data_IF_919896634114
#
_entry.id   IF_919896634114
#
_cell.length_a   1.000
_cell.length_b   1.000
_cell.length_c   1.000
_cell.angle_alpha   90.00
_cell.angle_beta   90.00
_cell.angle_gamma   90.00
#
_symmetry.space_group_name_H-M   'P 1'
#
loop_
_entity.id
_entity.type
_entity.pdbx_description
1 polymer ?
#
# COMPACT_ATOMS: atom_id res chain seq x y z
N UNK A 1 3.71 9.84 -5.24
CA UNK A 1 3.76 8.29 -5.07
C UNK A 1 4.40 7.88 -4.10
N UNK A 2 5.36 7.67 -3.38
CA UNK A 2 6.11 7.18 -2.21
C UNK A 2 5.32 7.70 -0.86
N UNK A 3 5.43 9.00 -1.14
CA UNK A 3 4.40 9.73 0.27
C UNK A 3 3.00 9.71 0.38
N UNK A 4 2.60 8.60 -0.43
CA UNK A 4 1.15 8.74 -0.66
C UNK A 4 0.45 7.55 -0.38
N UNK A 5 -0.49 7.12 -0.62
CA UNK A 5 -1.22 5.39 0.29
C UNK A 5 -0.89 4.27 -0.91
N UNK A 6 -0.08 4.80 -2.27
CA UNK A 6 -0.04 4.16 -3.69
C UNK A 6 0.80 2.91 -3.05
N UNK A 7 1.66 2.89 -2.18
CA UNK A 7 2.74 2.11 -2.14
C UNK A 7 1.79 0.57 -1.42
N UNK A 8 1.00 1.18 -0.38
CA UNK A 8 0.28 -0.04 -0.06
C UNK A 8 -0.98 -0.87 -0.80
N UNK A 9 -1.29 -0.19 -1.90
CA UNK A 9 -2.41 -0.44 -2.84
C UNK A 9 -1.70 -1.31 -3.84
N UNK A 10 -0.54 -0.84 -4.25
CA UNK A 10 0.03 -1.19 -5.07
C UNK A 10 0.82 -2.96 -4.97
N UNK A 11 1.38 -2.69 -3.75
CA UNK A 11 1.61 -3.95 -2.88
C UNK A 11 0.95 -4.98 -3.08
N UNK A 12 -0.26 -4.73 -2.28
CA UNK A 12 -1.52 -5.96 -1.80
C UNK A 12 -2.15 -6.27 -3.73
N UNK A 13 -2.52 -5.56 -4.09
CA UNK A 13 -3.09 -5.99 -5.42
C UNK A 13 -1.97 -6.80 -6.40
N UNK A 14 -0.51 -6.53 -6.18
CA UNK A 14 0.66 -7.55 -6.61
C UNK A 14 0.52 -8.79 -6.39
N UNK A 15 0.49 -8.75 -5.00
CA UNK A 15 0.48 -10.26 -4.19
C UNK A 15 -1.12 -11.06 -4.31
N UNK A 16 -2.38 -10.20 -4.45
CA UNK A 16 -3.21 -10.86 -4.61
C UNK A 16 -3.07 -12.01 -5.88
N UNK A 17 -2.01 -11.08 -7.27
CA UNK A 17 -2.42 -11.56 -8.38
C UNK A 17 -1.42 -12.49 -8.87
N UNK A 18 -0.32 -12.99 -7.83
CA UNK A 18 0.41 -13.57 -7.31
C UNK A 18 -0.19 -15.08 -6.67
N UNK A 19 -0.84 -14.40 -5.13
CA UNK A 19 -1.36 -15.89 -4.83
C UNK A 19 -2.40 -16.25 -6.02
N UNK A 20 -3.41 -15.85 -6.49
CA UNK A 20 -4.57 -16.69 -7.21
C UNK A 20 -3.89 -17.57 -8.20
N UNK A 21 -2.14 -17.08 -8.94
CA UNK A 21 -1.69 -18.08 -9.67
C UNK A 21 -1.77 -17.47 -11.24
N UNK A 22 -2.30 -16.10 -10.99
CA UNK A 22 -2.71 -15.53 -12.57
C UNK A 22 -0.82 -14.96 -13.05
N UNK A 23 -0.54 -15.86 -14.20
CA UNK A 23 0.74 -14.73 -14.83
C UNK A 23 0.93 -13.74 -15.27
N UNK A 24 0.23 -13.07 -15.82
CA UNK A 24 -0.19 -11.99 -16.93
C UNK A 24 -1.38 -11.00 -16.12
N UNK A 25 -2.56 -11.66 -15.89
CA UNK A 25 -4.08 -11.10 -15.78
C UNK A 25 -3.82 -11.01 -14.58
N UNK A 26 -4.80 -9.63 -14.06
CA UNK A 26 -4.35 -8.33 -14.94
C UNK A 26 -3.15 -8.09 -14.97
N UNK A 27 -2.70 -7.25 -16.15
CA UNK A 27 -1.38 -6.72 -16.45
C UNK A 27 -1.29 -5.80 -15.65
N UNK A 28 0.16 -5.70 -15.53
CA UNK A 28 0.91 -4.39 -14.57
C UNK A 28 -0.21 -2.85 -14.64
N UNK A 29 -0.29 -2.69 -15.84
CA UNK A 29 -0.98 -1.12 -15.93
C UNK A 29 -2.01 -1.13 -15.52
N UNK A 30 -3.04 -2.24 -15.51
CA UNK A 30 -4.55 -2.16 -14.98
C UNK A 30 -4.50 -1.78 -12.78
N UNK A 31 -3.44 -2.81 -12.73
CA UNK A 31 -2.73 -2.76 -11.38
C UNK A 31 -2.38 -1.16 -10.80
N UNK A 32 -1.56 -0.45 -11.67
CA UNK A 32 -0.71 0.30 -11.25
C UNK A 32 -2.23 1.32 -11.10
N UNK A 33 -2.68 1.63 -12.31
CA UNK A 33 -4.31 2.41 -12.89
C UNK A 33 -4.95 2.51 -11.56
N UNK A 34 -5.22 0.85 -11.37
CA UNK A 34 -6.21 1.29 -10.18
C UNK A 34 -5.71 1.34 -8.83
N UNK A 35 -4.28 0.96 -8.27
CA UNK A 35 -3.92 2.13 -7.24
C UNK A 35 -3.40 3.31 -7.65
N UNK A 36 -3.83 3.90 -8.12
CA UNK A 36 -3.19 5.14 -8.40
C UNK A 36 -4.79 5.95 -8.37
N UNK A 37 -5.95 5.51 -9.09
CA UNK A 37 -6.97 5.62 -8.51
C UNK A 37 -7.90 5.70 -6.89
N UNK A 38 -7.76 4.57 -6.81
CA UNK A 38 -7.97 4.41 -5.36
C UNK A 38 -6.76 5.54 -4.33
N UNK A 39 -5.16 5.66 -4.70
CA UNK A 39 -4.80 6.97 -3.98
C UNK A 39 -5.22 8.24 -3.69
N UNK A 40 -5.99 8.31 -5.08
CA UNK A 40 -6.39 9.63 -5.36
C UNK A 40 -7.86 10.03 -4.57
N UNK A 41 -8.82 8.58 -4.20
CA UNK A 41 -9.55 8.61 -3.94
C UNK A 41 -9.55 8.61 -2.52
N UNK A 42 -8.26 8.12 -1.33
CA UNK A 42 -7.97 8.15 0.01
C UNK A 42 -7.30 9.51 0.36
N UNK A 43 -6.35 9.66 -0.80
CA UNK A 43 -5.57 11.10 -0.28
C UNK A 43 -6.25 12.42 -1.10
N UNK A 44 -7.84 12.72 -1.17
CA UNK A 44 -8.77 13.11 -1.30
C UNK A 44 -8.47 14.49 -0.29
N UNK A 45 -8.57 14.54 1.06
CA UNK A 45 -8.50 15.51 2.02
C UNK A 45 -7.36 15.88 1.82
N UNK A 46 -6.51 15.32 1.77
CA UNK A 46 -4.77 15.47 1.83
C UNK A 46 -4.16 16.54 0.30
N UNK A 47 -4.80 16.17 -0.40
CA UNK A 47 -4.70 16.95 -1.87
C UNK A 47 -5.64 18.40 -1.69
N UNK A 48 -6.64 17.96 -1.13
CA UNK A 48 -7.85 19.30 -1.37
C UNK A 48 -7.01 20.55 0.05
N UNK A 49 -6.64 19.67 1.09
CA UNK A 49 -5.79 20.81 2.10
C UNK A 49 -4.78 21.28 1.25
N UNK A 50 -3.58 20.60 0.40
CA UNK A 50 -2.72 21.19 0.27
C UNK A 50 -2.66 22.09 -0.85
N UNK A 51 -3.96 22.30 -1.99
CA UNK A 51 -4.13 23.11 -3.05
C UNK A 51 -5.09 24.49 -2.18
N UNK A 52 -6.02 23.92 -1.15
CA UNK A 52 -6.33 25.08 -0.79
C UNK A 52 -5.46 25.91 0.06
N UNK A 53 -4.58 25.76 0.70
CA UNK A 53 -3.63 26.05 2.20
C UNK A 53 -2.08 27.04 1.41
N UNK A 54 -1.79 26.17 0.38
CA UNK A 54 -0.62 26.27 -0.23
C UNK A 54 -0.71 26.88 -2.00
N UNK A 55 -0.96 25.75 -2.65
CA UNK A 55 -1.09 26.11 -4.33
C UNK A 55 -2.17 26.81 -4.65
N UNK A 56 -2.98 27.55 -4.27
CA UNK A 56 -4.10 28.37 -4.59
C UNK A 56 -3.79 29.83 -3.96
N UNK A 57 -3.13 29.57 -2.74
CA UNK A 57 -2.39 30.99 -2.27
C UNK A 57 -1.22 31.63 -3.18
N UNK A 58 -0.21 30.44 -3.40
CA UNK A 58 0.75 31.06 -4.12
C UNK A 58 0.70 31.34 -5.52
N UNK A 59 -0.61 30.95 -6.01
CA UNK A 59 -1.05 30.97 -7.64
C UNK A 59 -1.63 32.52 -7.44
N UNK A 60 -2.42 32.62 -6.55
CA UNK A 60 -3.15 34.28 -6.46
C UNK A 60 -1.59 35.50 -5.86
N UNK A 61 -0.08 35.15 -5.70
CA UNK A 61 0.70 35.74 -5.11
C UNK A 61 0.21 36.38 -3.53
N UNK A 62 0.02 35.80 -2.83
CA UNK A 62 -0.35 35.90 -1.43
C UNK A 62 0.63 35.15 -0.59
N UNK A 63 1.56 34.43 -1.02
CA UNK A 63 2.52 33.78 0.15
C UNK A 63 3.67 33.81 -0.94
N UNK A 64 4.73 33.45 -0.28
CA UNK A 64 6.25 33.60 -1.02
C UNK A 64 6.19 31.72 -1.49
N UNK A 65 6.90 31.14 -2.07
CA UNK A 65 7.43 29.89 -2.86
C UNK A 65 8.00 29.27 -1.42
N UNK A 66 8.50 29.57 -0.50
CA UNK A 66 8.94 29.39 0.83
C UNK A 66 8.05 28.75 1.67
N UNK A 67 6.94 29.64 1.89
CA UNK A 67 6.05 29.42 2.69
C UNK A 67 5.00 28.53 1.91
N UNK A 68 4.74 28.32 0.71
CA UNK A 68 3.97 27.57 -0.22
C UNK A 68 4.66 26.22 0.39
N UNK A 69 5.72 26.11 0.03
CA UNK A 69 6.69 24.65 -0.05
C UNK A 69 6.22 23.80 1.32
N UNK A 70 5.89 25.08 2.49
CA UNK A 70 5.57 24.24 3.68
C UNK A 70 4.01 23.96 4.09
N UNK A 71 3.56 24.87 3.89
CA UNK A 71 1.89 24.86 3.62
C UNK A 71 1.34 23.47 2.86
N UNK A 72 1.98 23.27 1.38
CA UNK A 72 2.17 22.42 0.25
C UNK A 72 2.28 20.83 1.13
N UNK A 73 3.11 20.58 2.05
CA UNK A 73 3.82 19.60 2.30
C UNK A 73 3.08 19.32 3.64
N UNK A 74 2.59 20.23 4.90
CA UNK A 74 2.54 19.78 5.95
C UNK A 74 0.80 18.48 6.21
N UNK A 75 0.02 18.82 5.16
CA UNK A 75 -1.30 17.33 4.75
C UNK A 75 -0.23 16.11 4.83
N UNK A 76 0.68 16.47 4.03
CA UNK A 76 1.15 15.07 3.43
C UNK A 76 2.31 14.56 4.99
N UNK A 77 2.71 15.33 5.61
CA UNK A 77 3.52 15.33 6.79
C UNK A 77 2.77 14.94 8.02
N UNK A 78 1.37 15.36 8.09
CA UNK A 78 0.79 14.53 8.85
C UNK A 78 -0.18 13.75 8.31
N UNK A 79 -0.64 13.55 6.64
CA UNK A 79 -0.91 11.89 6.54
C UNK A 79 0.01 10.81 7.14
N UNK A 80 1.75 11.24 6.58
CA UNK A 80 2.61 10.34 6.28
C UNK A 80 2.76 9.53 8.82
N UNK A 81 2.39 10.86 9.37
CA UNK A 81 2.58 10.88 10.85
C UNK A 81 1.09 9.86 11.44
N UNK A 82 0.32 9.87 10.59
CA UNK A 82 -0.52 9.39 11.03
C UNK A 82 -0.74 7.64 10.76
N UNK A 83 0.04 7.49 9.86
CA UNK A 83 0.52 6.07 9.22
C UNK A 83 1.98 5.38 9.49
N UNK A 84 2.69 5.86 9.69
CA UNK A 84 4.19 5.63 10.14
C UNK A 84 3.93 4.83 11.07
N UNK A 85 4.85 3.41 11.77
CA UNK A 85 4.38 2.94 12.90
C UNK A 85 5.53 3.80 13.67
N UNK A 86 4.77 3.93 15.20
CA UNK A 86 6.00 4.29 16.04
C UNK A 86 7.64 3.99 15.83
N UNK A 87 7.58 2.18 16.00
CA UNK A 87 9.13 1.96 16.05
C UNK A 87 9.75 2.14 14.63
N UNK A 88 9.34 2.61 13.29
CA UNK A 88 9.70 2.42 12.39
C UNK A 88 10.40 3.77 12.21
N UNK A 89 9.59 4.77 12.67
CA UNK A 89 9.87 5.95 12.97
C UNK A 89 11.14 6.25 14.00
N UNK A 90 10.88 6.07 15.43
CA UNK A 90 12.10 6.21 15.84
C UNK A 90 13.36 5.63 15.45
N UNK A 91 13.40 4.28 14.83
CA UNK A 91 14.30 4.14 14.27
C UNK A 91 15.08 4.89 13.58
N UNK A 92 14.18 5.84 12.88
CA UNK A 92 15.31 6.72 11.58
C UNK A 92 15.58 7.62 12.68
N UNK A 93 14.48 8.41 13.44
CA UNK A 93 15.54 9.32 14.37
C UNK A 93 16.28 8.95 15.52
N UNK A 94 16.59 8.29 15.71
CA UNK A 94 17.84 7.36 16.21
C UNK A 94 19.11 7.00 15.46
N UNK A 95 18.84 7.07 14.16
CA UNK A 95 20.14 7.12 13.21
C UNK A 95 20.41 8.38 12.60
N UNK A 96 19.61 9.45 12.71
CA UNK A 96 19.44 11.17 12.37
C UNK A 96 20.49 11.30 13.78
N UNK A 97 20.02 11.38 14.87
CA UNK A 97 20.87 11.25 16.36
C UNK A 97 22.24 11.07 16.09
N UNK A 98 22.34 9.59 15.77
CA UNK A 98 23.70 9.30 15.94
C UNK A 98 24.56 10.21 14.78
N UNK A 99 23.78 10.76 13.84
CA UNK A 99 24.91 11.44 12.29
C UNK A 99 24.79 12.83 13.14
N UNK A 100 24.30 13.42 14.13
CA UNK A 100 24.13 14.62 15.00
C UNK A 100 23.10 15.48 14.32
N UNK A 101 22.12 15.08 13.71
CA UNK A 101 21.25 15.19 13.70
C UNK A 101 20.12 15.82 14.58
N UNK A 102 19.40 17.26 14.73
CA UNK A 102 18.65 17.52 15.33
C UNK A 102 17.11 17.21 15.30
N UNK A 103 16.47 16.28 15.63
CA UNK A 103 15.14 15.92 15.22
C UNK A 103 14.21 17.07 16.27
N UNK A 104 13.86 17.64 15.92
CA UNK A 104 12.27 18.34 16.55
C UNK A 104 10.96 17.73 16.26
N UNK A 105 10.16 17.60 17.72
CA UNK A 105 8.75 17.09 17.55
C UNK A 105 7.67 18.33 17.18
N UNK A 106 8.20 19.50 16.86
CA UNK A 106 7.41 20.50 16.53
C UNK A 106 7.04 20.44 14.83
N UNK A 107 7.96 20.20 14.11
CA UNK A 107 8.41 19.65 12.43
C UNK A 107 9.05 18.83 11.83
N UNK A 108 8.69 17.53 12.21
CA UNK A 108 9.40 16.15 12.24
C UNK A 108 9.66 16.43 10.65
N UNK A 109 11.15 15.99 10.54
CA UNK A 109 11.97 16.29 9.14
C UNK A 109 11.68 15.64 7.97
N UNK A 110 10.53 15.84 6.99
CA UNK A 110 10.79 14.74 6.06
C UNK A 110 11.63 13.77 5.68
N UNK A 111 12.67 14.21 5.61
CA UNK A 111 13.89 13.21 5.83
C UNK A 111 14.11 11.60 6.62
N UNK A 112 13.89 11.78 7.99
CA UNK A 112 13.04 10.98 8.39
C UNK A 112 11.78 10.51 8.99
N UNK A 113 11.15 11.43 8.53
CA UNK A 113 9.40 10.65 8.05
C UNK A 113 9.23 10.01 7.19
N UNK A 114 10.09 10.46 5.61
CA UNK A 114 9.44 9.70 4.67
C UNK A 114 10.37 8.12 4.35
N UNK A 115 10.83 7.80 4.84
CA UNK A 115 12.13 6.73 4.63
C UNK A 115 11.09 5.55 6.04
N UNK A 116 11.04 6.35 7.20
CA UNK A 116 10.24 5.79 8.14
C UNK A 116 8.55 5.24 7.47
N UNK A 117 7.76 5.66 6.76
CA UNK A 117 6.62 5.93 5.94
C UNK A 117 6.84 5.01 5.08
N UNK A 118 7.94 4.92 4.37
CA UNK A 118 8.13 3.76 3.16
C UNK A 118 7.98 2.68 3.67
N UNK A 119 8.89 2.73 4.71
CA UNK A 119 9.11 0.75 5.87
C UNK A 119 7.91 0.47 6.09
N UNK A 120 7.12 1.24 6.64
CA UNK A 120 5.66 0.96 7.42
C UNK A 120 4.88 0.93 6.80
N UNK A 121 4.46 1.37 5.31
CA UNK A 121 3.81 0.93 4.23
C UNK A 121 3.86 -0.05 3.63
N UNK A 122 5.32 -0.66 3.23
CA UNK A 122 5.96 -1.76 2.50
C UNK A 122 5.69 -2.82 3.81
N UNK A 123 6.19 -2.96 4.95
CA UNK A 123 5.42 -4.24 6.01
C UNK A 123 3.89 -4.56 5.93
N UNK A 124 3.08 -3.13 6.19
CA UNK A 124 1.77 -3.36 6.11
C UNK A 124 1.34 -3.98 5.17
N UNK A 125 1.70 -3.30 3.83
CA UNK A 125 1.62 -4.16 1.97
C UNK A 125 1.48 -5.50 2.33
N UNK A 126 2.92 -5.77 2.76
CA UNK A 126 3.05 -7.35 3.00
C UNK A 126 2.30 -8.39 3.62
N UNK A 127 1.89 -7.69 5.05
CA UNK A 127 0.86 -8.42 6.00
C UNK A 127 -0.21 -8.51 5.79
N UNK A 128 -0.93 -7.07 5.08
CA UNK A 128 -2.11 -7.91 3.89
C UNK A 128 -2.23 -8.42 3.14
N UNK A 129 -1.01 -8.60 2.06
CA UNK A 129 -0.96 -9.10 1.30
C UNK A 129 -0.58 -10.79 1.35
N UNK A 130 0.09 -11.02 2.80
CA UNK A 130 0.18 -12.12 3.46
C UNK A 130 -1.71 -12.66 3.67
N UNK A 131 -2.29 -12.02 4.31
CA UNK A 131 -3.71 -12.57 4.44
C UNK A 131 -4.41 -12.96 3.43
N UNK A 132 -3.92 -11.90 2.69
CA UNK A 132 -4.54 -12.07 1.17
C UNK A 132 -4.74 -13.76 0.41
N UNK A 133 -3.32 -14.22 0.52
CA UNK A 133 -2.59 -15.70 0.14
C UNK A 133 -3.32 -16.51 0.90
N UNK A 134 -3.69 -16.48 2.57
CA UNK A 134 -3.85 -17.62 2.92
C UNK A 134 -4.67 -18.45 2.82
N UNK A 135 -5.82 -17.91 2.24
CA UNK A 135 -7.26 -18.68 1.63
C UNK A 135 -7.14 -19.60 0.56
N UNK A 136 -5.62 -18.82 -0.18
CA UNK A 136 -5.39 -19.52 -2.03
C UNK A 136 -4.24 -20.96 -1.24
N UNK A 137 -3.00 -20.57 -0.82
CA UNK A 137 -2.24 -21.83 -0.19
C UNK A 137 -3.59 -22.46 0.52
N UNK A 138 -4.43 -22.72 1.30
CA UNK A 138 -5.08 -23.77 2.09
C UNK A 138 -5.82 -24.32 0.35
N UNK A 139 -5.99 -24.00 -0.55
CA UNK A 139 -6.81 -24.00 -1.89
C UNK A 139 -5.74 -25.14 -2.23
N UNK A 140 -4.17 -24.47 -2.35
CA UNK A 140 -3.21 -25.45 -3.16
C UNK A 140 -3.39 -26.80 -2.29
N UNK A 141 -3.06 -26.66 -0.96
CA UNK A 141 -2.66 -27.72 -0.49
C UNK A 141 -3.71 -28.80 -0.48
N UNK A 142 -5.43 -28.26 -0.56
CA UNK A 142 -6.01 -29.59 -0.52
C UNK A 142 -6.22 -30.15 -2.18
N UNK A 143 -5.90 -29.31 -2.88
CA UNK A 143 -5.97 -29.84 -4.26
C UNK A 143 -4.37 -30.46 -4.54
N UNK A 144 -3.23 -30.51 -4.03
CA UNK A 144 -2.29 -31.04 -4.30
C UNK A 144 -2.32 -32.36 -3.48
N UNK A 145 -2.68 -32.41 -2.31
CA UNK A 145 -3.10 -33.68 -1.07
C UNK A 145 -4.28 -34.53 -2.29
N UNK A 146 -5.21 -33.75 -2.95
CA UNK A 146 -6.25 -34.86 -3.53
C UNK A 146 -5.51 -35.15 -4.86
N UNK A 147 -4.89 -34.47 -5.69
CA UNK A 147 -4.48 -34.90 -6.88
C UNK A 147 -3.07 -36.10 -6.95
N UNK A 148 -2.44 -35.86 -5.70
CA UNK A 148 -1.53 -37.05 -5.24
C UNK A 148 -1.89 -38.14 -5.20
N UNK A 149 -2.92 -38.13 -4.21
CA UNK A 149 -3.97 -39.30 -3.98
C UNK A 149 -4.58 -40.15 -4.93
N UNK A 150 -4.71 -39.30 -6.45
CA UNK A 150 -5.48 -39.90 -7.27
C UNK A 150 -4.26 -41.11 -8.12
N UNK A 151 -2.97 -40.40 -7.61
CA UNK A 151 -2.14 -40.97 -8.76
C UNK A 151 -1.18 -39.84 -9.90
N UNK A 152 -1.68 -39.14 -9.90
CA UNK A 152 -1.91 -37.93 -10.97
C UNK A 152 -0.15 -36.82 -10.60
N UNK A 153 0.69 -37.78 -10.75
CA UNK A 153 2.20 -37.17 -10.71
C UNK A 153 2.51 -36.27 -11.14
N UNK A 154 2.44 -36.22 -12.59
CA UNK A 154 2.61 -35.55 -13.71
C UNK A 154 1.80 -34.11 -13.93
N UNK A 155 0.59 -33.92 -13.18
CA UNK A 155 0.14 -32.65 -13.67
C UNK A 155 0.25 -31.89 -12.61
N UNK A 156 0.69 -30.53 -12.37
CA UNK A 156 1.30 -29.79 -11.55
C UNK A 156 -0.18 -28.86 -10.94
N UNK A 157 -0.05 -29.41 -9.65
CA UNK A 157 -1.16 -29.21 -8.39
C UNK A 157 -1.92 -27.58 -8.94
N UNK A 158 -0.78 -27.34 -9.14
CA UNK A 158 -0.86 -25.13 -8.96
C UNK A 158 -2.18 -25.05 -10.52
N UNK A 159 -2.16 -26.16 -11.36
CA UNK A 159 -2.73 -25.94 -12.86
C UNK A 159 -4.23 -26.53 -12.43
N UNK A 160 -3.97 -26.99 -11.46
CA UNK A 160 -5.73 -27.91 -11.16
C UNK A 160 -6.36 -26.92 -10.25
N UNK A 161 -5.28 -26.01 -9.34
CA UNK A 161 -6.34 -25.56 -8.05
C UNK A 161 -6.55 -23.76 -8.68
N UNK A 162 -5.78 -23.56 -9.63
CA UNK A 162 -6.22 -22.06 -10.69
C UNK A 162 -7.91 -22.05 -10.48
N UNK A 163 -8.65 -22.94 -11.61
CA UNK A 163 -10.06 -22.75 -11.45
C UNK A 163 -10.55 -22.39 -9.92
N UNK A 164 -10.56 -23.19 -9.28
CA UNK A 164 -10.94 -23.27 -7.71
C UNK A 164 -10.52 -22.07 -7.25
N UNK A 165 -9.70 -21.34 -7.49
CA UNK A 165 -8.94 -20.34 -6.98
C UNK A 165 -9.78 -18.57 -7.47
N UNK A 166 -9.96 -19.04 -8.48
CA UNK A 166 -10.44 -17.82 -9.29
C UNK A 166 -12.04 -17.95 -9.06
N UNK A 167 -12.72 -19.20 -9.06
CA UNK A 167 -13.92 -19.42 -8.45
C UNK A 167 -14.35 -18.66 -7.11
N UNK A 168 -13.56 -19.31 -6.13
CA UNK A 168 -13.53 -18.55 -5.14
C UNK A 168 -13.31 -17.31 -4.62
N UNK A 169 -12.90 -16.83 -5.12
CA UNK A 169 -12.15 -15.06 -5.32
C UNK A 169 -13.65 -14.63 -5.80
N UNK A 170 -14.27 -14.79 -7.18
CA UNK A 170 -15.37 -14.53 -8.00
C UNK A 170 -16.67 -14.54 -6.18
N UNK A 171 -16.85 -15.75 -6.30
CA UNK A 171 -17.93 -15.97 -5.14
C UNK A 171 -18.14 -15.32 -3.93
N UNK A 172 -16.96 -15.25 -3.34
CA UNK A 172 -16.87 -14.14 -2.52
C UNK A 172 -16.81 -12.67 -2.57
N UNK A 173 -16.64 -12.31 -3.78
CA UNK A 173 -16.68 -10.52 -4.36
C UNK A 173 -15.58 -9.99 -3.90
N UNK A 174 -14.53 -10.96 -4.01
CA UNK A 174 -13.24 -10.55 -3.21
C UNK A 174 -12.79 -10.02 -3.54
N UNK A 175 -12.89 -8.79 -5.01
CA UNK A 175 -12.14 -7.48 -5.42
C UNK A 175 -13.21 -6.24 -4.61
N UNK A 176 -14.26 -6.49 -4.21
CA UNK A 176 -14.96 -5.72 -2.94
C UNK A 176 -14.55 -5.59 -1.90
N UNK A 177 -14.43 -6.81 -0.64
CA UNK A 177 -13.62 -7.26 0.16
C UNK A 177 -12.23 -6.54 0.31
N UNK A 178 -11.43 -6.61 -0.56
CA UNK A 178 -9.97 -6.33 -1.18
C UNK A 178 -10.18 -4.49 -0.69
N UNK A 179 -10.20 -3.90 -1.66
CA UNK A 179 -10.62 -2.91 -2.03
C UNK A 179 -11.23 -2.14 -0.84
N UNK A 180 -12.33 -2.61 -0.02
CA UNK A 180 -12.94 -2.19 0.81
C UNK A 180 -12.08 -1.83 2.33
N UNK A 181 -11.08 -3.01 2.36
CA UNK A 181 -10.37 -3.49 3.75
C UNK A 181 -9.42 -2.39 3.43
N UNK A 182 -8.53 -2.40 2.29
CA UNK A 182 -7.27 -1.57 1.89
C UNK A 182 -8.69 0.05 2.31
N UNK A 183 -9.07 0.51 1.66
CA UNK A 183 -9.43 1.90 1.91
C UNK A 183 -9.76 1.96 3.43
N UNK A 184 -10.39 1.52 4.33
CA UNK A 184 -10.56 1.36 5.28
C UNK A 184 -9.47 1.06 6.35
N UNK A 185 -7.80 1.11 6.14
CA UNK A 185 -6.73 0.75 7.02
C UNK A 185 -5.87 1.82 6.59
N UNK A 186 -6.29 2.85 5.92
CA UNK A 186 -5.98 4.70 6.35
C UNK A 186 -6.66 5.42 6.91
N UNK A 187 -7.89 5.05 7.49
CA UNK A 187 -8.66 5.52 8.32
C UNK A 187 -8.54 4.61 10.02
#
# INVERSE_FOLDING_TARGET
IMVTSFTRFVIAFSILRAGIGLQSTPANLILISLSLFMTFYVMAPTFDQAWNTGVKPLMDNQITQAEAFEKISDPFRSFMLHNVRDKDFDLFADLARERGQTVSRDTVDLRILVPAFMISEIRRGFEIGFLIVLPFLVIDLIVATVTMAMGMMMLPPTVVSLPFKILFFVLIDGWNLLVGSLVRSFT
#
